data_IF_406110544478
#
_entry.id   IF_406110544478
#
_cell.length_a   1.000
_cell.length_b   1.000
_cell.length_c   1.000
_cell.angle_alpha   90.00
_cell.angle_beta   90.00
_cell.angle_gamma   90.00
#
_symmetry.space_group_name_H-M   'P 1'
#
loop_
_entity.id
_entity.type
_entity.pdbx_description
1 polymer ?
#
# COMPACT_ATOMS: atom_id res chain seq x y z
N UNK A 1 -3.83 20.08 4.51
CA UNK A 1 -3.58 18.65 4.87
C UNK A 1 -2.42 18.77 5.41
N UNK A 2 -2.05 17.22 6.10
CA UNK A 2 -1.27 17.33 6.66
C UNK A 2 -0.70 15.39 6.20
N UNK A 3 0.63 15.54 6.19
CA UNK A 3 1.31 14.23 5.62
C UNK A 3 2.20 13.49 6.72
N UNK A 4 2.12 12.57 6.35
CA UNK A 4 2.89 11.10 7.08
C UNK A 4 4.35 11.07 5.99
N UNK A 5 5.71 11.50 6.65
CA UNK A 5 6.68 11.26 5.82
C UNK A 5 7.07 9.67 5.18
N UNK A 6 7.24 10.09 3.78
CA UNK A 6 7.55 8.64 3.07
C UNK A 6 8.78 7.74 3.48
N UNK A 7 7.92 6.54 3.81
CA UNK A 7 9.19 5.80 4.37
C UNK A 7 9.10 4.30 3.38
N UNK A 8 9.89 3.63 3.32
CA UNK A 8 10.68 2.40 2.56
C UNK A 8 9.79 1.31 3.22
N UNK A 9 9.02 0.14 2.32
CA UNK A 9 8.53 -0.96 2.93
C UNK A 9 8.80 -2.26 2.34
N UNK A 10 8.87 -3.24 3.34
CA UNK A 10 9.27 -4.69 1.95
C UNK A 10 7.60 -5.35 1.54
N UNK A 11 7.03 -5.59 0.09
CA UNK A 11 6.28 -6.55 -0.12
C UNK A 11 6.52 -7.72 0.63
N UNK A 12 6.65 -8.51 1.42
CA UNK A 12 6.92 -9.69 1.98
C UNK A 12 6.03 -10.93 1.65
N UNK A 13 4.89 -10.88 1.77
CA UNK A 13 4.01 -12.20 1.29
C UNK A 13 2.44 -11.57 0.63
N UNK A 14 2.24 -12.50 -0.30
CA UNK A 14 0.55 -11.98 -0.96
C UNK A 14 -0.02 -13.53 -0.44
N UNK A 15 -1.35 -13.09 0.35
CA UNK A 15 -1.91 -14.45 0.62
C UNK A 15 -3.69 -14.03 -0.77
N UNK A 16 -3.58 -15.47 -0.84
CA UNK A 16 -5.00 -16.14 -1.59
C UNK A 16 -6.46 -15.57 -1.53
N UNK A 17 -7.13 -14.69 -0.69
CA UNK A 17 -8.45 -15.15 0.31
C UNK A 17 -9.66 -15.28 -0.98
N UNK A 18 -9.86 -16.16 -1.47
CA UNK A 18 -11.49 -16.08 -2.10
C UNK A 18 -11.62 -15.67 -3.05
N UNK A 19 -11.80 -14.50 -3.04
CA UNK A 19 -12.15 -13.14 -4.63
C UNK A 19 -11.36 -12.32 -4.90
N UNK A 20 -10.24 -12.13 -3.55
CA UNK A 20 -9.18 -11.12 -3.45
C UNK A 20 -7.63 -11.89 -3.52
N UNK A 21 -6.99 -10.89 -3.54
CA UNK A 21 -5.24 -11.09 -3.03
C UNK A 21 -5.17 -9.89 -1.66
N UNK A 22 -4.62 -9.95 -0.34
CA UNK A 22 -4.02 -9.38 0.72
C UNK A 22 -2.33 -9.78 0.24
N UNK A 23 -1.80 -8.52 0.14
CA UNK A 23 0.14 -8.48 0.63
C UNK A 23 -0.26 -7.66 1.88
N UNK A 24 0.96 -8.38 1.77
CA UNK A 24 1.25 -7.87 3.73
C UNK A 24 2.77 -7.01 3.22
N UNK A 25 2.61 -5.59 3.89
CA UNK A 25 3.59 -4.94 3.84
C UNK A 25 4.65 -4.77 5.50
N UNK A 26 5.70 -4.93 5.77
CA UNK A 26 6.50 -4.48 6.82
C UNK A 26 7.48 -3.36 6.77
N UNK A 27 7.82 -2.64 7.88
CA UNK A 27 8.89 -1.49 7.79
C UNK A 27 10.52 -2.28 7.71
N UNK A 28 10.84 -2.23 7.07
CA UNK A 28 12.34 -3.05 7.58
C UNK A 28 13.07 -2.66 8.67
N UNK A 29 12.89 -1.62 9.11
CA UNK A 29 13.52 -0.78 10.36
C UNK A 29 12.99 -1.37 11.54
N UNK A 30 13.47 -1.52 12.62
CA UNK A 30 13.73 -1.63 13.71
C UNK A 30 13.54 -0.96 15.07
N UNK A 31 13.20 0.81 14.34
CA UNK A 31 13.37 1.35 15.08
C UNK A 31 11.76 1.70 15.51
N UNK A 32 11.22 2.05 16.69
CA UNK A 32 9.51 1.94 17.05
C UNK A 32 8.84 3.36 16.61
N UNK A 33 9.48 4.30 15.65
CA UNK A 33 8.48 5.38 15.28
C UNK A 33 9.10 6.20 13.58
N UNK A 34 7.67 6.54 13.71
CA UNK A 34 6.26 6.53 13.71
C UNK A 34 6.31 4.43 12.90
N UNK A 35 5.78 3.47 13.44
CA UNK A 35 5.71 1.85 13.11
C UNK A 35 3.87 2.36 12.20
N UNK A 36 4.29 2.10 10.76
CA UNK A 36 3.04 2.27 9.84
C UNK A 36 3.29 0.63 10.03
N UNK A 37 2.28 -0.16 10.43
CA UNK A 37 2.63 -1.51 10.03
C UNK A 37 1.11 -1.85 8.92
N UNK A 38 1.95 -2.02 7.97
CA UNK A 38 0.51 -2.25 7.21
C UNK A 38 0.07 -3.99 6.91
N UNK A 39 -0.47 -4.28 7.83
CA UNK A 39 -1.38 -5.67 8.08
C UNK A 39 -2.03 -5.64 6.75
N UNK A 40 -2.43 -4.84 6.17
CA UNK A 40 -3.14 -5.32 4.82
C UNK A 40 -2.67 -4.14 3.69
N UNK A 41 -2.49 -4.65 2.77
CA UNK A 41 -2.48 -3.48 0.92
C UNK A 41 -3.52 -3.87 -0.06
N UNK A 42 -4.02 -3.26 -0.40
CA UNK A 42 -4.76 -3.74 -1.32
C UNK A 42 -4.11 -4.01 -2.85
N UNK A 43 -3.65 -5.20 -2.77
CA UNK A 43 -2.74 -5.19 -3.75
C UNK A 43 -3.20 -4.83 -4.88
N UNK A 44 -4.32 -4.80 -5.87
CA UNK A 44 -5.07 -4.20 -6.92
C UNK A 44 -4.17 -2.24 -7.33
N UNK A 45 -3.47 -2.06 -5.96
CA UNK A 45 -2.88 -0.27 -6.01
C UNK A 45 -1.61 -0.29 -5.53
N UNK A 46 -1.32 -1.43 -5.97
CA UNK A 46 0.64 -1.86 -6.11
C UNK A 46 0.81 -1.85 -7.52
N UNK A 47 1.99 -0.84 -7.95
CA UNK A 47 2.74 -0.43 -8.92
C UNK A 47 2.58 -1.99 -9.18
N UNK A 48 2.79 -2.28 -10.55
CA UNK A 48 2.92 -3.55 -11.52
C UNK A 48 4.12 -4.10 -11.03
N UNK A 49 5.46 -3.08 -11.22
CA UNK A 49 6.77 -3.57 -10.95
C UNK A 49 6.82 -4.13 -9.77
N UNK A 50 6.40 -3.75 -8.92
CA UNK A 50 6.37 -4.20 -7.24
C UNK A 50 5.64 -5.51 -6.63
N UNK A 51 5.10 -5.68 -7.58
CA UNK A 51 3.80 -7.16 -7.76
C UNK A 51 4.96 -8.32 -7.46
N UNK A 52 5.94 -8.53 -6.46
CA UNK A 52 6.48 -9.80 -6.16
C UNK A 52 7.16 -9.35 -5.14
N UNK A 53 7.65 -10.93 -4.57
CA UNK A 53 7.80 -10.66 -3.19
C UNK A 53 9.12 -10.04 -2.82
N UNK A 54 9.37 -9.69 -1.29
CA UNK A 54 11.17 -8.92 -1.34
C UNK A 54 11.19 -7.78 -2.32
N UNK A 55 10.00 -7.39 -2.78
CA UNK A 55 9.97 -5.60 -3.72
C UNK A 55 9.79 -4.64 -2.63
N UNK A 56 10.89 -3.43 -2.78
CA UNK A 56 11.07 -2.22 -1.94
C UNK A 56 9.55 -1.28 -2.28
N UNK A 57 9.38 -0.67 -1.29
CA UNK A 57 8.09 0.24 -1.92
C UNK A 57 8.18 1.38 -1.28
N UNK A 58 8.06 2.87 -1.64
CA UNK A 58 8.02 3.52 -0.77
C UNK A 58 6.67 3.90 -0.09
N UNK A 59 6.48 4.14 0.47
CA UNK A 59 4.42 4.32 0.89
C UNK A 59 4.88 6.04 1.43
N UNK A 60 3.71 6.54 0.95
CA UNK A 60 3.32 8.05 1.48
C UNK A 60 1.75 8.32 1.36
N UNK A 61 1.52 9.14 2.44
CA UNK A 61 0.53 9.55 3.00
C UNK A 61 -0.14 11.12 3.30
N UNK A 62 -1.20 11.06 2.47
CA UNK A 62 -1.45 12.87 2.89
C UNK A 62 -2.94 12.73 3.09
N UNK A 63 -3.29 13.68 4.25
CA UNK A 63 -4.86 13.26 4.97
C UNK A 63 -5.49 14.89 4.52
N UNK A 64 -6.79 14.85 3.71
CA UNK A 64 -7.70 16.08 3.82
C UNK A 64 -8.80 15.54 4.34
N UNK A 65 -9.77 16.87 4.67
CA UNK A 65 -11.23 16.93 5.14
C UNK A 65 -12.12 16.46 4.03
N UNK A 66 -11.88 16.97 2.87
CA UNK A 66 -12.60 17.09 1.51
C UNK A 66 -11.33 16.28 0.29
N UNK A 67 -12.56 15.40 -0.55
CA UNK A 67 -11.54 14.81 -1.88
C UNK A 67 -11.03 15.60 -2.06
N UNK A 68 -9.71 15.34 -3.07
CA UNK A 68 -8.80 16.01 -3.36
C UNK A 68 -9.36 15.61 -5.13
N UNK A 69 -9.86 14.53 -5.61
CA UNK A 69 -10.25 14.43 -6.74
C UNK A 69 -9.36 13.15 -7.27
N UNK A 70 -8.53 12.85 -6.38
CA UNK A 70 -7.71 12.16 -6.82
C UNK A 70 -8.17 10.61 -7.42
N UNK A 71 -8.49 9.79 -8.28
CA UNK A 71 -9.23 8.54 -8.85
C UNK A 71 -7.56 7.80 -8.35
N UNK A 72 -8.17 6.30 -8.25
CA UNK A 72 -7.07 5.31 -8.59
C UNK A 72 -6.17 5.43 -9.92
N UNK A 73 -5.16 5.55 -9.72
CA UNK A 73 -3.73 5.64 -10.89
C UNK A 73 -2.55 4.97 -10.20
N UNK A 74 -3.07 3.23 -11.48
CA UNK A 74 -1.47 2.19 -11.00
C UNK A 74 -0.70 2.16 -12.02
N UNK A 75 0.49 2.70 -12.08
CA UNK A 75 1.61 2.59 -13.49
C UNK A 75 2.32 1.77 -12.97
N UNK A 76 3.19 1.71 -13.72
CA UNK A 76 4.70 0.59 -13.51
C UNK A 76 5.46 0.41 -12.33
N UNK A 77 6.00 1.94 -11.63
CA UNK A 77 6.74 2.00 -10.82
C UNK A 77 6.38 3.07 -9.59
N UNK A 78 4.87 3.73 -9.67
CA UNK A 78 4.07 4.03 -9.16
C UNK A 78 3.18 4.39 -9.08
N UNK A 79 1.88 4.37 -7.97
CA UNK A 79 0.73 4.02 -8.04
C UNK A 79 0.02 5.00 -6.86
N UNK A 80 -0.84 5.72 -6.92
CA UNK A 80 -2.37 6.45 -6.24
C UNK A 80 -3.59 6.40 -6.09
N UNK A 81 -3.87 6.42 -5.02
CA UNK A 81 -5.44 6.11 -5.14
C UNK A 81 -5.78 7.34 -3.81
N UNK A 82 -6.90 8.14 -3.16
CA UNK A 82 -7.72 8.00 -2.80
C UNK A 82 -8.88 7.48 -1.89
N UNK A 83 -8.95 7.43 -0.74
CA UNK A 83 -9.80 6.54 0.43
C UNK A 83 -10.58 7.41 1.43
N UNK A 84 -11.90 7.11 1.30
CA UNK A 84 -12.60 7.43 2.90
C UNK A 84 -12.01 6.78 4.00
N UNK A 85 -11.39 7.35 5.10
CA UNK A 85 -10.63 7.00 5.92
C UNK A 85 -11.24 6.98 7.32
N UNK A 86 -11.00 6.25 8.04
CA UNK A 86 -11.44 5.69 9.41
C UNK A 86 -10.25 5.73 10.37
N UNK A 87 -10.76 6.07 11.41
CA UNK A 87 -9.24 5.93 12.60
C UNK A 87 -10.04 5.30 13.62
N UNK A 88 -9.70 3.70 14.00
CA UNK A 88 -9.94 3.79 15.38
C UNK A 88 -8.72 3.58 16.51
N UNK A 89 -8.96 3.98 17.31
CA UNK A 89 -8.18 4.07 19.02
C UNK A 89 -7.65 2.44 19.33
N UNK A 90 -6.17 2.41 18.93
CA UNK A 90 -5.89 0.79 19.36
C UNK A 90 -5.14 0.74 20.55
N UNK A 91 -4.17 2.23 21.12
CA UNK A 91 -3.73 2.21 22.18
C UNK A 91 -3.54 3.72 22.28
N UNK A 92 -3.24 4.20 23.54
CA UNK A 92 -3.06 5.28 23.97
C UNK A 92 -2.29 6.15 22.86
N UNK A 93 -1.41 5.68 21.92
CA UNK A 93 -0.67 6.79 20.82
C UNK A 93 -0.95 6.28 19.14
N UNK A 94 -1.92 5.11 19.03
CA UNK A 94 -1.84 4.29 18.11
C UNK A 94 -3.23 4.07 17.69
N UNK A 95 -3.54 4.22 16.34
CA UNK A 95 -4.26 4.28 15.82
C UNK A 95 -4.62 2.94 14.61
N UNK A 96 -5.31 2.62 14.30
CA UNK A 96 -5.61 1.69 12.88
C UNK A 96 -5.95 2.69 12.43
N UNK A 97 -5.81 3.01 10.72
CA UNK A 97 -6.54 3.39 9.78
C UNK A 97 -6.74 2.42 8.53
N UNK A 98 -8.56 2.81 8.48
CA UNK A 98 -9.29 2.02 7.75
C UNK A 98 -9.74 2.56 6.55
N UNK A 99 -8.58 2.59 5.19
CA UNK A 99 -9.12 2.92 4.23
C UNK A 99 -9.82 3.25 3.10
N UNK A 100 -11.25 2.67 2.92
CA UNK A 100 -11.72 2.60 2.18
C UNK A 100 -12.06 2.96 0.68
N UNK A 101 -11.81 2.63 -0.42
CA UNK A 101 -12.16 2.28 -1.97
C UNK A 101 -13.36 3.04 -2.36
N UNK A 102 -13.93 3.21 -3.03
CA UNK A 102 -15.54 3.27 -4.02
C UNK A 102 -15.05 1.79 -4.67
N UNK A 103 -14.11 1.45 -5.01
CA UNK A 103 -14.02 -0.04 -5.65
C UNK A 103 -14.18 -1.25 -4.94
N UNK A 104 -14.20 -1.06 -3.68
CA UNK A 104 -13.24 -2.67 -2.91
C UNK A 104 -12.64 -2.71 -2.33
N UNK A 105 -11.48 -1.84 -2.65
CA UNK A 105 -9.73 -1.53 -2.70
C UNK A 105 -9.81 -1.06 -0.95
N UNK A 106 -9.00 -2.18 -0.15
CA UNK A 106 -9.19 -1.30 1.15
C UNK A 106 -7.69 -1.49 1.56
N UNK A 107 -7.08 -0.51 2.53
CA UNK A 107 -5.95 -0.33 3.16
C UNK A 107 -6.25 -0.37 4.43
N UNK A 108 -5.29 -1.03 5.12
CA UNK A 108 -5.08 -1.07 7.01
C UNK A 108 -3.99 -0.98 6.99
N UNK A 109 -3.33 -0.18 7.64
CA UNK A 109 -2.40 0.31 8.48
C UNK A 109 -2.44 0.97 10.13
N UNK A 110 -1.56 0.70 11.04
CA UNK A 110 -1.75 1.42 12.30
C UNK A 110 -0.68 2.77 11.78
N UNK A 111 -1.17 4.16 12.93
CA UNK A 111 -0.55 4.63 12.25
C UNK A 111 -0.04 5.90 13.91
N UNK A 112 1.20 6.14 14.43
CA UNK A 112 0.83 6.75 15.73
C UNK A 112 0.70 8.07 15.71
N UNK A 113 0.06 8.72 16.81
CA UNK A 113 -1.08 9.88 16.87
C UNK A 113 0.16 10.97 16.90
N UNK A 114 1.52 11.17 16.94
CA UNK A 114 2.12 12.34 16.35
C UNK A 114 2.26 12.63 15.26
N UNK A 115 1.98 11.46 14.37
CA UNK A 115 2.09 11.53 12.95
C UNK A 115 1.21 11.69 12.15
N UNK A 116 -0.21 12.16 12.99
CA UNK A 116 -1.57 12.09 12.61
C UNK A 116 -1.60 13.64 12.80
N UNK A 117 -2.30 14.81 11.68
CA UNK A 117 -2.77 16.32 12.00
C UNK A 117 -3.40 16.18 13.11
N UNK A 118 -3.37 16.89 14.22
CA UNK A 118 -3.90 17.24 15.21
C UNK A 118 -5.23 17.61 15.12
N UNK A 119 -5.68 17.71 13.88
CA UNK A 119 -7.62 17.81 13.83
C UNK A 119 -8.24 16.64 13.00
N UNK A 120 -7.17 15.46 12.84
CA UNK A 120 -7.96 13.78 12.30
C UNK A 120 -8.90 13.43 13.60
N UNK A 121 -8.58 13.64 14.67
CA UNK A 121 -9.17 12.81 15.73
C UNK A 121 -10.57 14.21 15.85
N UNK A 122 -10.75 14.84 15.58
CA UNK A 122 -11.86 16.06 15.38
C UNK A 122 -12.56 15.88 14.69
N UNK A 123 -12.50 15.54 13.38
CA UNK A 123 -13.25 15.54 12.17
C UNK A 123 -13.90 14.27 11.68
N UNK A 124 -15.60 14.86 11.13
CA UNK A 124 -16.20 13.96 10.96
C UNK A 124 -15.92 12.78 9.47
N UNK A 125 -14.95 13.16 8.86
CA UNK A 125 -14.65 12.51 7.39
C UNK A 125 -13.41 12.97 7.38
N UNK A 126 -12.42 12.27 6.89
CA UNK A 126 -11.37 12.11 6.69
C UNK A 126 -10.61 11.59 5.32
N UNK A 127 -10.02 11.93 4.39
CA UNK A 127 -10.03 11.03 3.05
C UNK A 127 -7.94 10.96 2.89
N UNK A 128 -7.86 9.72 2.65
CA UNK A 128 -6.15 9.73 2.45
C UNK A 128 -5.89 9.00 1.59
N UNK A 129 -4.58 9.96 0.24
CA UNK A 129 -4.22 10.06 -0.48
C UNK A 129 -2.68 8.99 -0.39
N UNK A 130 -2.91 7.72 -0.33
CA UNK A 130 -1.61 6.89 -0.55
C UNK A 130 -1.11 6.97 -2.08
N UNK A 131 0.29 6.91 -1.60
CA UNK A 131 1.15 6.96 -2.84
C UNK A 131 2.20 6.15 -2.57
N UNK A 132 2.37 4.98 -3.65
CA UNK A 132 3.12 4.13 -3.64
C UNK A 132 4.14 3.83 -4.64
N UNK A 133 5.41 4.06 -4.50
CA UNK A 133 6.53 3.57 -5.54
C UNK A 133 7.86 2.89 -5.43
N UNK A 134 8.02 1.90 -6.34
CA UNK A 134 8.65 0.77 -5.99
C UNK A 134 10.29 1.43 -6.09
N UNK A 135 10.60 0.88 -5.40
CA UNK A 135 12.62 1.16 -5.38
C UNK A 135 13.29 0.01 -6.20
N UNK A 136 13.25 0.26 -7.01
CA UNK A 136 14.10 -1.08 -7.81
C UNK A 136 15.76 -1.09 -7.64
N UNK A 137 16.43 -0.47 -7.17
CA UNK A 137 17.61 0.04 -7.32
C UNK A 137 18.04 -0.31 -5.35
N UNK A 138 16.85 0.16 -4.77
CA UNK A 138 16.92 -0.09 -3.25
C UNK A 138 16.98 -1.66 -3.25
N UNK A 139 15.64 -2.20 -4.30
CA UNK A 139 15.08 -3.94 -4.19
C UNK A 139 16.67 -4.48 -4.70
N UNK A 140 17.48 -4.69 -5.59
CA UNK A 140 18.49 -5.01 -5.82
C UNK A 140 19.56 -5.31 -5.30
N UNK A 141 19.61 -3.98 -4.38
CA UNK A 141 20.88 -3.70 -3.20
C UNK A 141 20.89 -4.40 -2.24
N UNK A 142 19.64 -4.51 -1.53
CA UNK A 142 19.37 -5.34 0.15
C UNK A 142 19.01 -6.59 -0.44
N UNK A 143 18.28 -6.78 -1.35
CA UNK A 143 17.93 -8.20 -1.24
C UNK A 143 19.17 -9.12 -2.80
N UNK A 144 19.94 -8.29 -2.90
CA UNK A 144 20.99 -9.11 -3.60
C UNK A 144 20.48 -9.49 -4.88
N UNK A 145 19.73 -8.94 -5.61
CA UNK A 145 19.22 -9.23 -7.24
C UNK A 145 19.62 -8.62 -7.85
N UNK A 146 19.59 -10.00 -9.59
CA UNK A 146 20.04 -9.23 -10.65
C UNK A 146 18.58 -8.98 -11.12
N UNK A 147 18.95 -8.18 -12.26
CA UNK A 147 18.18 -8.27 -13.52
C UNK A 147 17.15 -8.79 -13.84
N UNK A 148 17.95 -10.24 -14.02
CA UNK A 148 17.53 -11.17 -14.74
C UNK A 148 16.32 -12.21 -13.31
N UNK A 149 17.03 -11.96 -11.82
CA UNK A 149 15.96 -12.13 -10.77
C UNK A 149 14.96 -11.56 -10.87
N UNK A 150 14.95 -10.32 -11.13
CA UNK A 150 13.62 -9.26 -10.72
C UNK A 150 12.64 -10.02 -11.97
N UNK A 151 13.08 -9.93 -13.23
CA UNK A 151 12.08 -10.01 -13.93
C UNK A 151 11.69 -12.12 -14.34
N UNK A 152 12.70 -12.76 -13.40
CA UNK A 152 12.10 -13.98 -13.10
C UNK A 152 10.71 -13.90 -12.05
N UNK A 153 10.70 -13.04 -11.04
CA UNK A 153 10.14 -12.88 -9.75
C UNK A 153 8.96 -12.35 -10.45
N UNK A 154 8.78 -11.11 -11.19
CA UNK A 154 7.55 -10.24 -11.89
C UNK A 154 7.15 -11.29 -12.55
N UNK A 155 7.55 -12.78 -13.26
CA UNK A 155 6.69 -13.54 -14.63
C UNK A 155 6.49 -14.48 -13.50
N UNK A 156 7.04 -15.06 -11.92
CA UNK A 156 6.55 -16.30 -11.36
C UNK A 156 4.88 -15.46 -10.68
N UNK A 157 5.10 -14.09 -10.40
CA UNK A 157 4.12 -13.77 -10.02
C UNK A 157 2.87 -13.81 -10.83
N UNK A 158 2.78 -13.16 -11.93
CA UNK A 158 2.03 -12.93 -13.10
C UNK A 158 1.60 -15.09 -13.53
N UNK A 159 2.49 -15.74 -13.58
CA UNK A 159 2.16 -16.88 -13.63
C UNK A 159 1.04 -17.62 -12.48
N UNK A 160 0.88 -16.78 -11.41
CA UNK A 160 0.37 -17.06 -10.39
C UNK A 160 -1.43 -16.53 -10.50
N UNK A 161 -1.07 -15.72 -11.62
CA UNK A 161 -2.70 -14.91 -12.06
C UNK A 161 -3.47 -15.65 -13.42
N UNK A 162 -2.42 -15.57 -14.06
CA UNK A 162 -2.93 -16.42 -15.65
C UNK A 162 -3.50 -17.76 -15.27
N UNK A 163 -2.99 -18.11 -14.10
CA UNK A 163 -3.87 -19.57 -13.58
C UNK A 163 -5.25 -19.43 -13.07
N UNK A 164 -5.43 -17.87 -12.62
CA UNK A 164 -6.53 -17.70 -11.82
C UNK A 164 -7.64 -16.88 -12.27
N UNK A 165 -8.71 -17.57 -12.81
CA UNK A 165 -9.54 -17.29 -13.84
C UNK A 165 -10.57 -15.72 -12.52
N UNK A 166 -9.90 -14.80 -12.10
CA UNK A 166 -10.11 -13.38 -11.58
C UNK A 166 -10.49 -12.84 -11.72
N UNK A 167 -11.31 -11.40 -11.83
CA UNK A 167 -11.08 -10.53 -11.94
C UNK A 167 -10.60 -9.05 -11.27
N UNK A 168 -9.48 -9.67 -10.64
CA UNK A 168 -8.51 -9.13 -9.97
C UNK A 168 -6.76 -9.44 -10.20
N UNK A 169 -6.62 -9.69 -11.44
CA UNK A 169 -5.74 -10.11 -12.54
C UNK A 169 -4.18 -9.32 -11.92
N UNK A 170 -3.29 -9.65 -12.28
CA UNK A 170 -2.04 -8.31 -12.56
C UNK A 170 -2.16 -7.01 -13.38
N UNK A 171 -3.15 -7.86 -14.31
CA UNK A 171 -4.07 -6.75 -15.32
C UNK A 171 -5.44 -5.87 -15.06
N UNK A 172 -5.48 -6.82 -13.67
CA UNK A 172 -7.22 -5.61 -13.47
C UNK A 172 -6.39 -4.24 -13.17
N UNK A 173 -6.79 -3.70 -14.27
CA UNK A 173 -7.53 -1.94 -14.23
C UNK A 173 -8.89 -1.99 -14.14
N UNK A 174 -9.18 -1.49 -13.16
CA UNK A 174 -10.70 -0.78 -12.39
C UNK A 174 -11.40 -1.09 -13.87
N UNK A 175 -12.55 -1.85 -14.06
CA UNK A 175 -13.43 -1.68 -14.86
C UNK A 175 -14.44 0.03 -14.96
N UNK A 176 -14.86 0.24 -16.16
CA UNK A 176 -15.73 1.51 -15.86
C UNK A 176 -16.61 1.22 -15.31
#
# INVERSE_FOLDING_TARGET
>A
MGNIEARPFIVDEFEILQSWIECRMYDPSDEPYPNIVLMHCGHPCLPFDARYRWSYVTFDVSFSRSPTGTSVDVGPTRSVAEFETTFEKITDKGYNAACMGAQGYEYYFTIMSDCLPSWIIESDGVYATVELTYDEELTKAEEEFTDEEIERRREEFRALFDNWDVEYGPDATPRP
#
